data_IF_095358127240
#
_entry.id   IF_095358127240
#
_cell.length_a   1.000
_cell.length_b   1.000
_cell.length_c   1.000
_cell.angle_alpha   90.00
_cell.angle_beta   90.00
_cell.angle_gamma   90.00
#
_symmetry.space_group_name_H-M   'P 1'
#
loop_
_entity.id
_entity.type
_entity.pdbx_description
1 polymer ?
#
# COMPACT_ATOMS: atom_id res chain seq x y z
N UNK A 1 -9.27 20.20 15.80
CA UNK A 1 -10.35 19.98 14.66
C UNK A 1 -11.79 19.83 15.40
N UNK A 2 -12.70 20.40 14.57
CA UNK A 2 -14.09 20.54 14.88
C UNK A 2 -14.40 19.42 14.14
N UNK A 3 -14.06 18.35 13.90
CA UNK A 3 -14.87 17.41 13.18
C UNK A 3 -15.37 16.41 14.07
N UNK A 4 -16.59 15.46 14.35
CA UNK A 4 -17.09 14.54 14.67
C UNK A 4 -16.67 13.13 14.40
N UNK A 5 -15.39 13.29 13.81
CA UNK A 5 -14.75 11.56 13.89
C UNK A 5 -13.48 12.05 13.25
N UNK A 6 -12.24 11.31 13.79
CA UNK A 6 -10.69 11.17 14.11
C UNK A 6 -10.57 11.29 12.77
N UNK A 7 -10.06 12.74 11.94
CA UNK A 7 -9.61 12.75 10.85
C UNK A 7 -7.89 12.49 10.39
N UNK A 8 -8.28 11.99 9.33
CA UNK A 8 -6.51 11.35 9.05
C UNK A 8 -5.52 12.58 8.65
N UNK A 9 -4.31 12.31 9.17
CA UNK A 9 -2.70 13.75 9.10
C UNK A 9 -2.11 13.19 8.08
N UNK A 10 -2.52 13.92 6.31
CA UNK A 10 -1.66 13.54 5.57
C UNK A 10 -0.40 14.80 5.17
N UNK A 11 0.32 14.23 4.45
CA UNK A 11 1.39 14.53 3.74
C UNK A 11 1.17 15.16 2.25
N UNK A 12 1.42 15.87 1.59
CA UNK A 12 1.73 16.05 0.03
C UNK A 12 2.99 17.24 0.11
N UNK A 13 3.69 16.52 -0.66
CA UNK A 13 4.71 16.69 -1.21
C UNK A 13 5.10 17.39 -2.52
N UNK A 14 5.05 18.38 -3.02
CA UNK A 14 5.76 18.52 -4.59
C UNK A 14 7.07 18.18 -4.27
N UNK A 15 7.42 17.74 -5.98
CA UNK A 15 8.28 17.36 -6.17
C UNK A 15 8.78 18.05 -7.78
N UNK A 16 10.58 18.11 -8.05
CA UNK A 16 10.66 18.56 -9.16
C UNK A 16 10.38 17.47 -10.51
N UNK A 17 9.68 16.30 -10.13
CA UNK A 17 9.88 15.71 -11.23
C UNK A 17 9.06 15.69 -12.35
N UNK A 18 9.46 15.12 -13.37
CA UNK A 18 8.80 15.33 -14.50
C UNK A 18 7.72 13.96 -14.73
N UNK A 19 6.69 13.80 -14.49
CA UNK A 19 5.67 12.94 -14.10
C UNK A 19 5.11 12.38 -15.50
N UNK A 20 5.64 12.69 -16.87
CA UNK A 20 5.71 12.52 -17.74
C UNK A 20 6.67 11.22 -18.46
N UNK A 21 7.82 11.14 -17.95
CA UNK A 21 8.82 10.14 -18.02
C UNK A 21 9.00 9.31 -16.83
N UNK A 22 8.53 7.81 -17.38
CA UNK A 22 8.70 7.40 -16.52
C UNK A 22 9.62 6.45 -15.31
N UNK A 23 11.08 6.83 -15.83
CA UNK A 23 11.77 6.78 -15.11
C UNK A 23 12.23 7.92 -13.98
N UNK A 24 11.14 9.16 -14.33
CA UNK A 24 11.01 10.15 -12.76
C UNK A 24 10.01 9.73 -12.09
N UNK A 25 8.85 8.37 -12.33
CA UNK A 25 8.07 8.45 -11.69
C UNK A 25 8.43 7.37 -10.49
N UNK A 26 7.99 8.16 -9.26
CA UNK A 26 8.55 7.28 -7.80
C UNK A 26 7.07 7.13 -7.19
N UNK A 27 6.94 5.79 -7.02
CA UNK A 27 6.70 4.97 -6.15
C UNK A 27 7.42 3.95 -5.07
N UNK A 28 6.61 4.07 -4.27
CA UNK A 28 7.15 3.17 -2.91
C UNK A 28 6.47 2.83 -1.90
N UNK A 29 6.73 2.54 -0.75
CA UNK A 29 6.87 1.91 0.33
C UNK A 29 7.03 2.06 1.87
N UNK A 30 6.19 2.90 2.38
CA UNK A 30 7.03 2.87 3.76
C UNK A 30 6.30 2.28 4.97
N UNK A 31 7.09 1.33 5.79
CA UNK A 31 6.71 1.12 7.04
C UNK A 31 6.45 2.20 8.08
N UNK A 32 4.98 2.62 8.76
CA UNK A 32 5.04 3.58 9.60
C UNK A 32 5.77 3.06 11.22
N UNK A 33 6.35 3.23 11.63
CA UNK A 33 6.56 3.42 12.98
C UNK A 33 5.34 2.77 14.10
N UNK A 34 4.70 3.27 14.01
CA UNK A 34 3.34 3.79 14.62
C UNK A 34 1.96 3.71 14.03
N UNK A 35 2.16 3.15 13.07
CA UNK A 35 1.18 2.43 11.96
C UNK A 35 0.78 3.94 11.39
N UNK A 36 -0.74 3.40 10.79
CA UNK A 36 -1.52 4.60 10.59
C UNK A 36 -3.43 4.84 11.12
N UNK A 37 -3.40 3.97 12.41
CA UNK A 37 -4.07 4.29 13.54
C UNK A 37 -5.74 3.54 13.20
N UNK A 38 -5.62 2.88 11.77
CA UNK A 38 -6.88 2.36 11.18
C UNK A 38 -6.82 0.81 11.11
N UNK A 39 -7.70 -0.29 11.56
CA UNK A 39 -7.53 -1.54 11.00
C UNK A 39 -7.56 -1.76 10.08
N UNK A 40 -6.45 -2.75 9.12
CA UNK A 40 -6.08 -2.70 7.78
C UNK A 40 -6.78 -4.06 7.66
N UNK A 41 -7.32 -4.34 6.70
CA UNK A 41 -7.95 -5.73 6.42
C UNK A 41 -7.08 -6.19 5.38
N UNK A 42 -6.78 -7.35 5.26
CA UNK A 42 -5.71 -8.02 4.18
C UNK A 42 -6.59 -9.21 3.74
N UNK A 43 -7.01 -8.91 2.77
CA UNK A 43 -7.13 -9.90 1.52
C UNK A 43 -5.70 -10.70 0.89
N UNK A 44 -6.01 -12.13 0.83
CA UNK A 44 -4.88 -12.69 0.29
C UNK A 44 -4.89 -13.40 -0.93
N UNK A 45 -4.39 -13.80 -2.41
CA UNK A 45 -5.05 -14.50 -3.20
C UNK A 45 -3.81 -15.43 -3.38
N UNK A 46 -4.43 -16.76 -2.97
CA UNK A 46 -3.12 -18.00 -3.32
C UNK A 46 -3.97 -19.48 -3.03
N UNK A 47 -3.27 -20.16 -3.74
CA UNK A 47 -3.93 -21.21 -3.76
C UNK A 47 -3.54 -21.96 -2.56
N UNK A 48 -4.09 -23.39 -2.43
CA UNK A 48 -4.07 -24.16 -1.35
C UNK A 48 -2.60 -24.41 -0.34
N UNK A 49 -1.66 -24.31 -0.70
CA UNK A 49 -0.30 -24.34 -0.03
C UNK A 49 0.06 -22.85 0.46
N UNK A 50 -0.36 -21.67 0.23
CA UNK A 50 -0.30 -20.61 0.60
C UNK A 50 -1.42 -19.99 1.32
N UNK A 51 -2.43 -20.77 1.34
CA UNK A 51 -3.51 -20.10 1.72
C UNK A 51 -3.70 -20.74 3.15
N UNK A 52 -2.84 -21.34 4.01
CA UNK A 52 -2.86 -22.14 5.35
C UNK A 52 -2.13 -21.43 5.65
N UNK A 53 -0.96 -20.90 4.98
CA UNK A 53 0.45 -19.69 5.79
C UNK A 53 -0.19 -18.80 6.35
N UNK A 54 -1.43 -18.13 4.61
CA UNK A 54 -1.69 -16.60 5.19
C UNK A 54 -3.05 -16.69 6.17
N UNK A 55 -3.53 -17.75 6.32
CA UNK A 55 -4.51 -17.76 7.73
C UNK A 55 -4.03 -17.59 9.04
N UNK A 56 -3.63 -18.65 9.20
CA UNK A 56 -2.00 -18.73 10.14
C UNK A 56 -1.32 -17.23 10.50
N UNK A 57 -1.09 -16.81 9.68
CA UNK A 57 -0.24 -15.50 9.99
C UNK A 57 -1.27 -14.01 10.17
N UNK A 58 -2.65 -14.65 10.22
CA UNK A 58 -4.00 -13.77 10.16
C UNK A 58 -4.75 -12.92 9.18
N UNK A 59 -4.40 -13.14 7.89
CA UNK A 59 -5.17 -13.23 6.98
C UNK A 59 -6.68 -12.64 7.17
N UNK A 60 -7.58 -11.26 6.84
CA UNK A 60 -8.74 -11.34 6.98
C UNK A 60 -9.70 -12.08 6.14
N UNK A 61 -9.50 -12.45 4.50
CA UNK A 61 -9.57 -12.72 3.80
C UNK A 61 -8.71 -13.88 3.17
N UNK A 62 -9.03 -14.89 3.08
CA UNK A 62 -7.87 -16.15 2.25
C UNK A 62 -8.67 -16.44 1.47
N UNK A 63 -8.39 -16.68 -0.19
CA UNK A 63 -8.97 -17.79 -1.32
C UNK A 63 -8.27 -17.24 -2.92
N UNK A 64 -8.82 -17.71 -3.42
CA UNK A 64 -8.55 -18.09 -5.09
C UNK A 64 -10.21 -17.45 -5.76
N UNK A 65 -10.60 -18.26 -6.36
CA UNK A 65 -11.71 -18.08 -7.48
C UNK A 65 -12.45 -17.50 -6.62
N UNK A 66 -13.29 -18.34 -5.41
CA UNK A 66 -14.29 -17.66 -4.59
C UNK A 66 -13.98 -16.08 -4.35
N UNK A 67 -12.95 -15.57 -3.82
CA UNK A 67 -12.36 -14.02 -4.08
C UNK A 67 -12.82 -13.27 -5.00
N UNK A 68 -12.27 -13.59 -6.45
CA UNK A 68 -12.57 -13.35 -7.50
C UNK A 68 -13.86 -13.14 -7.85
N UNK A 69 -15.03 -13.64 -7.47
CA UNK A 69 -16.15 -13.96 -8.03
C UNK A 69 -16.73 -12.53 -6.70
N UNK A 70 -16.37 -12.67 -5.79
CA UNK A 70 -16.82 -11.66 -4.54
C UNK A 70 -16.36 -10.16 -5.28
N UNK A 71 -15.37 -10.30 -5.53
CA UNK A 71 -14.40 -8.75 -6.01
C UNK A 71 -15.69 -7.90 -7.38
N UNK A 72 -15.73 -9.14 -8.22
CA UNK A 72 -16.17 -9.02 -9.51
C UNK A 72 -17.84 -8.69 -9.08
N UNK A 73 -18.47 -9.27 -8.05
CA UNK A 73 -19.62 -8.86 -7.46
C UNK A 73 -19.90 -7.51 -6.78
N UNK A 74 -18.47 -6.34 -6.87
CA UNK A 74 -18.36 -5.28 -6.23
C UNK A 74 -17.98 -5.41 -4.96
N UNK A 75 -17.67 -6.32 -4.25
CA UNK A 75 -16.99 -6.73 -2.81
C UNK A 75 -15.77 -5.96 -2.75
N UNK A 76 -15.56 -4.68 -2.04
CA UNK A 76 -14.17 -4.62 -1.80
C UNK A 76 -13.58 -3.84 -0.07
N UNK A 77 -14.21 -4.64 0.61
CA UNK A 77 -13.84 -4.53 1.79
C UNK A 77 -12.67 -4.74 2.41
N UNK A 78 -11.82 -4.42 1.78
CA UNK A 78 -10.31 -4.40 2.24
C UNK A 78 -9.37 -3.27 2.34
N UNK A 79 -8.13 -3.29 2.70
CA UNK A 79 -7.65 -2.08 2.44
C UNK A 79 -6.13 -2.50 1.62
N UNK A 80 -5.78 -3.69 1.77
CA UNK A 80 -4.58 -4.21 1.29
C UNK A 80 -4.75 -5.64 0.29
N UNK A 81 -4.04 -6.12 -0.78
CA UNK A 81 -4.22 -7.42 -1.66
C UNK A 81 -2.64 -7.83 -1.49
N UNK A 82 -3.07 -9.40 -1.27
CA UNK A 82 -1.66 -9.53 -1.30
C UNK A 82 -1.85 -11.00 -2.17
N UNK A 83 -0.67 -11.10 -2.97
CA UNK A 83 -0.76 -11.88 -3.75
C UNK A 83 0.21 -12.80 -3.86
N UNK A 84 0.13 -14.22 -4.65
CA UNK A 84 1.34 -15.21 -4.68
C UNK A 84 1.26 -14.97 -6.42
N UNK A 85 2.40 -15.39 -7.18
CA UNK A 85 2.26 -15.30 -8.55
C UNK A 85 1.85 -15.69 -9.70
N UNK A 86 1.52 -17.26 -9.07
CA UNK A 86 0.99 -18.32 -9.52
C UNK A 86 -0.61 -18.10 -9.99
N UNK A 87 -1.31 -17.05 -8.78
CA UNK A 87 -2.52 -16.36 -8.93
C UNK A 87 -2.66 -15.38 -10.10
N UNK A 88 -1.83 -14.31 -10.39
CA UNK A 88 -1.70 -13.19 -11.02
C UNK A 88 -2.58 -13.23 -11.94
N UNK A 89 -2.66 -14.74 -12.95
CA UNK A 89 -3.39 -14.61 -14.25
C UNK A 89 -4.90 -14.42 -14.30
N UNK A 90 -5.18 -15.07 -13.25
CA UNK A 90 -6.52 -15.23 -12.64
C UNK A 90 -7.45 -13.70 -12.14
N UNK A 91 -6.20 -12.82 -11.00
CA UNK A 91 -6.61 -11.78 -10.86
C UNK A 91 -6.22 -10.53 -11.79
N UNK A 92 -5.87 -10.88 -12.82
CA UNK A 92 -5.54 -9.77 -14.24
C UNK A 92 -6.96 -9.44 -14.83
N UNK A 93 -8.08 -10.35 -14.54
CA UNK A 93 -9.61 -10.10 -14.63
C UNK A 93 -10.16 -8.42 -13.92
N UNK A 94 -9.36 -8.55 -12.44
CA UNK A 94 -10.22 -7.76 -11.68
C UNK A 94 -9.20 -6.56 -11.53
N UNK A 95 -8.22 -6.26 -12.67
CA UNK A 95 -7.12 -5.53 -13.04
C UNK A 95 -7.86 -3.91 -13.03
N UNK A 96 -9.30 -4.22 -13.71
CA UNK A 96 -9.62 -2.72 -14.15
C UNK A 96 -10.58 -2.50 -12.76
N UNK A 97 -11.07 -3.29 -11.89
CA UNK A 97 -11.72 -2.54 -10.48
C UNK A 97 -10.72 -2.75 -9.55
N UNK A 98 -10.12 -3.43 -9.22
CA UNK A 98 -8.66 -3.25 -8.30
C UNK A 98 -7.63 -2.02 -8.51
N UNK A 99 -7.34 -2.23 -9.91
CA UNK A 99 -6.12 -0.91 -10.86
C UNK A 99 -6.83 0.34 -9.71
N UNK A 100 -8.22 0.76 -10.46
CA UNK A 100 -8.73 1.86 -9.98
C UNK A 100 -8.95 2.36 -8.75
N UNK A 101 -8.70 1.64 -8.01
CA UNK A 101 -8.67 1.70 -6.27
C UNK A 101 -7.41 1.62 -5.70
N UNK A 102 -6.13 1.10 -6.16
CA UNK A 102 -5.14 0.63 -6.12
C UNK A 102 -4.80 -0.59 -5.03
N UNK A 103 -5.96 -1.12 -4.68
CA UNK A 103 -6.13 -2.25 -4.57
C UNK A 103 -5.28 -4.01 -5.24
N UNK A 104 -4.82 -3.18 -6.65
CA UNK A 104 -4.44 -4.65 -6.99
C UNK A 104 -2.62 -4.74 -6.58
N UNK A 105 -2.80 -5.55 -6.52
CA UNK A 105 -1.31 -6.44 -6.06
C UNK A 105 -0.16 -6.26 -7.30
N UNK A 106 1.19 -5.81 -7.12
CA UNK A 106 2.11 -5.49 -7.49
C UNK A 106 3.36 -5.63 -7.17
N UNK A 107 4.46 -5.51 -7.79
CA UNK A 107 6.05 -6.29 -7.42
C UNK A 107 6.66 -5.08 -6.66
N UNK A 108 6.21 -3.76 -7.51
CA UNK A 108 7.05 -3.00 -6.95
C UNK A 108 6.42 -2.19 -5.22
N UNK A 109 5.22 -2.57 -5.57
CA UNK A 109 4.17 -2.20 -3.78
C UNK A 109 4.76 -3.50 -2.57
N UNK A 110 5.38 -4.81 -3.68
CA UNK A 110 5.49 -6.02 -2.63
C UNK A 110 4.39 -6.61 -2.14
N UNK A 111 3.29 -6.45 -2.51
CA UNK A 111 2.07 -6.94 -2.62
C UNK A 111 1.86 -8.65 -3.40
N UNK A 112 2.94 -8.37 -4.02
CA UNK A 112 2.76 -9.74 -4.42
C UNK A 112 4.40 -10.74 -4.33
N UNK A 113 3.84 -11.33 -3.26
CA UNK A 113 4.85 -12.48 -2.56
C UNK A 113 4.94 -13.91 -2.87
N UNK A 114 6.28 -14.85 -2.39
CA UNK A 114 5.85 -15.85 -2.23
C UNK A 114 5.05 -16.54 -1.44
N UNK A 115 4.63 -17.67 -1.19
CA UNK A 115 3.74 -18.13 -0.34
C UNK A 115 4.71 -18.25 0.85
N UNK A 116 6.28 -18.68 0.78
CA UNK A 116 7.21 -18.72 2.14
C UNK A 116 6.90 -17.29 3.08
N UNK A 117 6.84 -16.04 2.03
CA UNK A 117 6.96 -14.73 2.59
C UNK A 117 5.80 -14.27 3.05
N UNK A 118 4.85 -15.04 2.63
CA UNK A 118 3.53 -14.42 2.92
C UNK A 118 2.79 -13.56 4.68
N UNK A 119 3.46 -14.91 5.54
CA UNK A 119 3.17 -14.12 6.98
C UNK A 119 3.94 -13.10 7.06
N UNK A 120 5.08 -12.67 6.63
CA UNK A 120 5.70 -11.60 6.53
C UNK A 120 4.68 -10.54 6.10
N UNK A 121 4.64 -10.22 5.39
CA UNK A 121 4.03 -9.70 4.66
C UNK A 121 2.61 -9.21 5.22
N UNK A 122 1.97 -9.77 5.28
CA UNK A 122 0.72 -9.83 6.13
C UNK A 122 1.11 -8.93 7.55
N UNK A 123 2.20 -9.47 8.41
CA UNK A 123 2.05 -8.45 9.18
C UNK A 123 2.70 -7.24 9.39
N UNK A 124 3.07 -6.77 7.75
CA UNK A 124 3.97 -5.40 7.56
C UNK A 124 2.75 -4.72 7.24
N UNK A 125 1.58 -5.12 6.61
CA UNK A 125 0.83 -4.87 5.90
C UNK A 125 0.03 -4.55 7.06
N UNK A 126 0.03 -4.96 7.74
CA UNK A 126 -1.42 -4.37 9.40
C UNK A 126 -0.36 -4.12 10.01
N UNK A 127 0.82 -4.10 10.31
CA UNK A 127 1.65 -2.75 11.02
C UNK A 127 1.54 -1.82 10.60
N UNK A 128 0.91 -1.23 9.07
CA UNK A 128 0.87 0.23 9.00
C UNK A 128 1.65 0.56 7.68
N UNK A 129 1.96 -0.61 7.35
CA UNK A 129 2.26 0.19 5.54
C UNK A 129 1.58 1.25 5.00
N UNK A 130 2.27 2.02 4.70
CA UNK A 130 1.68 3.14 3.58
C UNK A 130 2.36 3.14 2.07
N UNK A 131 1.72 3.00 0.86
CA UNK A 131 1.83 3.56 -0.45
C UNK A 131 2.36 4.85 -0.76
N UNK A 132 3.34 5.40 -1.39
CA UNK A 132 3.05 6.69 -1.63
C UNK A 132 3.78 6.65 -3.67
N UNK A 133 3.47 7.35 -4.23
CA UNK A 133 3.30 7.21 -5.43
C UNK A 133 3.32 8.87 -6.09
N UNK A 134 3.53 9.71 -7.03
CA UNK A 134 3.77 10.34 -7.80
C UNK A 134 2.23 10.94 -8.66
N UNK A 135 1.64 11.63 -8.16
CA UNK A 135 0.80 11.89 -9.32
C UNK A 135 0.96 12.66 -10.38
N UNK A 136 0.09 12.85 -11.55
CA UNK A 136 0.26 13.52 -12.66
C UNK A 136 0.93 15.27 -12.81
N UNK A 137 0.47 15.71 -11.58
CA UNK A 137 1.24 16.70 -11.10
C UNK A 137 2.33 17.15 -10.24
N UNK A 138 3.29 16.09 -10.50
CA UNK A 138 4.13 15.96 -9.84
C UNK A 138 4.59 16.05 -7.88
N UNK A 139 2.87 15.81 -7.12
CA UNK A 139 2.70 15.48 -6.20
C UNK A 139 2.50 14.38 -5.53
N UNK A 140 3.16 13.82 -4.18
CA UNK A 140 2.99 13.02 -3.35
C UNK A 140 2.24 12.79 -2.49
N UNK A 141 1.14 12.53 -2.54
CA UNK A 141 0.15 12.01 -1.63
C UNK A 141 0.02 10.48 -0.87
N UNK A 142 0.07 10.80 0.49
CA UNK A 142 0.52 9.78 1.87
C UNK A 142 -0.33 10.48 2.86
N UNK A 143 -0.59 9.61 3.95
CA UNK A 143 -1.12 9.81 5.10
C UNK A 143 0.08 8.83 6.37
N UNK A 144 0.31 10.19 7.07
CA UNK A 144 0.89 10.04 8.25
C UNK A 144 0.39 9.08 9.60
N UNK A 145 -1.32 9.78 9.78
CA UNK A 145 -1.56 9.20 11.08
C UNK A 145 -2.59 9.47 11.32
N UNK A 146 -3.73 9.74 12.45
CA UNK A 146 -4.67 10.46 12.61
C UNK A 146 -4.35 11.41 13.43
N UNK A 147 -5.76 12.33 13.29
CA UNK A 147 -5.14 13.64 14.94
C UNK A 147 -5.29 12.98 15.95
N UNK A 148 -5.69 12.13 16.44
CA UNK A 148 -5.81 11.35 17.89
C UNK A 148 -4.20 10.48 18.29
N UNK A 149 -3.71 10.92 17.33
CA UNK A 149 -2.30 9.96 17.81
C UNK A 149 -1.39 11.51 18.13
N UNK A 150 -0.52 11.35 19.62
CA UNK A 150 0.31 12.12 19.97
C UNK A 150 1.02 12.56 18.82
N UNK A 151 1.63 13.92 19.53
CA UNK A 151 2.59 14.80 17.83
C UNK A 151 4.07 13.92 17.68
N UNK A 152 4.76 13.36 19.07
CA UNK A 152 5.84 12.89 18.36
C UNK A 152 5.85 11.59 17.67
N UNK A 153 4.16 10.87 17.88
CA UNK A 153 4.33 9.53 17.08
C UNK A 153 3.72 10.09 15.55
N UNK A 154 3.64 11.08 15.15
CA UNK A 154 3.16 11.84 14.17
C UNK A 154 4.47 12.31 13.43
N UNK A 155 5.37 12.68 13.91
CA UNK A 155 6.94 13.19 13.74
C UNK A 155 7.61 11.91 13.06
N UNK A 156 7.67 11.12 13.98
CA UNK A 156 8.21 9.75 13.97
C UNK A 156 7.72 9.03 12.76
N UNK A 157 6.43 8.80 12.10
CA UNK A 157 5.83 8.22 11.07
C UNK A 157 6.23 9.13 9.81
N UNK A 158 5.96 10.64 10.31
CA UNK A 158 6.87 11.99 9.17
C UNK A 158 7.92 12.05 8.91
N UNK A 159 8.63 11.43 9.76
CA UNK A 159 10.55 11.42 9.57
C UNK A 159 10.42 10.22 8.52
N UNK A 160 9.95 8.93 9.53
CA UNK A 160 10.03 7.58 8.35
C UNK A 160 9.67 7.54 6.88
N UNK A 161 8.78 8.40 6.57
CA UNK A 161 7.88 8.56 5.52
C UNK A 161 9.04 9.84 4.81
N UNK A 162 9.20 10.39 4.74
CA UNK A 162 10.39 11.98 4.25
C UNK A 162 11.28 11.21 3.69
N UNK A 163 12.24 9.94 4.98
CA UNK A 163 12.95 9.19 4.29
C UNK A 163 13.24 8.32 3.54
N UNK A 164 12.08 7.83 3.16
CA UNK A 164 11.81 6.73 2.55
C UNK A 164 11.42 7.44 0.84
N UNK A 165 10.86 8.67 0.61
CA UNK A 165 10.77 9.26 -0.56
C UNK A 165 11.67 10.32 -0.75
N UNK A 166 12.81 10.39 0.16
CA UNK A 166 14.32 11.29 -0.36
C UNK A 166 14.95 10.10 -0.64
N UNK A 167 15.31 8.30 -0.77
CA UNK A 167 15.96 7.86 -0.67
C UNK A 167 15.58 7.20 -2.28
N UNK A 168 13.72 7.62 -2.63
CA UNK A 168 13.56 7.19 -4.01
C UNK A 168 13.49 7.81 -4.97
N UNK A 169 14.17 9.00 -4.36
CA UNK A 169 14.74 9.98 -5.64
C UNK A 169 15.30 9.40 -6.84
N UNK A 170 14.83 9.67 -7.96
CA UNK A 170 15.12 9.36 -9.41
C UNK A 170 16.75 9.59 -9.73
N UNK A 171 17.01 8.99 -10.51
CA UNK A 171 18.70 9.65 -10.47
C UNK A 171 18.86 10.16 -11.92
N UNK A 172 17.65 10.14 -12.51
CA UNK A 172 17.54 10.72 -13.60
C UNK A 172 17.16 12.03 -13.26
N UNK A 173 16.89 12.75 -12.11
CA UNK A 173 16.40 14.27 -11.95
C UNK A 173 17.77 14.87 -11.62
N UNK A 174 17.82 16.07 -12.52
CA UNK A 174 19.05 17.12 -12.68
C UNK A 174 18.49 18.57 -12.07
N UNK A 175 19.05 18.53 -10.35
CA UNK A 175 18.61 19.78 -9.73
C UNK A 175 17.91 19.33 -8.49
N UNK A 176 16.96 20.21 -7.61
CA UNK A 176 16.43 19.86 -6.62
C UNK A 176 15.83 18.56 -6.58
N UNK A 177 14.95 18.38 -5.51
CA UNK A 177 13.98 16.97 -5.26
C UNK A 177 12.74 17.69 -5.25
N UNK A 178 13.10 18.90 -4.26
CA UNK A 178 12.01 19.68 -4.05
C UNK A 178 11.92 21.23 -3.84
#
# INVERSE_FOLDING_TARGET
STAKFDETVELHIRTNVDPRHADQMIRGVCSLPHGLGKTIRVVVFAGAEGAEEARAAGADFVGEDDLIEKIEGGWDDFEVGLATPQVMPKIGKLGRILGRKGLMPNPRSGTMVQPQDLPRAIQEAKGGRTEYRTDRTAIIHSSVGKVSFEADKLVDNLAALASAIVRDRPESLKGPFF
#
